data_IF_964751712862
#
_entry.id   IF_964751712862
#
_cell.length_a   1.000
_cell.length_b   1.000
_cell.length_c   1.000
_cell.angle_alpha   90.00
_cell.angle_beta   90.00
_cell.angle_gamma   90.00
#
_symmetry.space_group_name_H-M   'P 1'
#
loop_
_entity.id
_entity.type
_entity.pdbx_description
1 polymer ?
#
# COMPACT_ATOMS: atom_id res chain seq x y z
N UNK A 1 -6.71 -20.80 -33.82
CA UNK A 1 -5.85 -20.28 -32.48
C UNK A 1 -4.50 -19.73 -32.82
N UNK A 2 -5.02 -18.24 -32.22
CA UNK A 2 -3.74 -17.21 -32.34
C UNK A 2 -2.92 -17.20 -30.96
N UNK A 3 -2.13 -18.11 -31.26
CA UNK A 3 -1.01 -18.07 -30.08
C UNK A 3 0.02 -16.48 -30.24
N UNK A 4 -0.86 -15.49 -29.52
CA UNK A 4 -0.33 -14.53 -29.14
C UNK A 4 1.09 -14.87 -28.32
N UNK A 5 2.34 -15.12 -28.35
CA UNK A 5 3.39 -14.83 -27.58
C UNK A 5 3.65 -13.57 -26.60
N UNK A 6 3.20 -14.18 -25.53
CA UNK A 6 2.82 -12.78 -24.22
C UNK A 6 4.18 -12.69 -24.48
N UNK A 7 4.83 -11.15 -24.55
CA UNK A 7 5.84 -10.90 -24.56
C UNK A 7 6.37 -10.74 -22.70
N UNK A 8 6.78 -11.48 -22.15
CA UNK A 8 7.21 -11.11 -21.33
C UNK A 8 8.34 -9.59 -20.98
N UNK A 9 7.30 -8.92 -19.87
CA UNK A 9 8.32 -7.61 -19.39
C UNK A 9 9.45 -7.94 -19.16
N UNK A 10 10.43 -6.95 -19.81
CA UNK A 10 11.72 -6.85 -19.40
C UNK A 10 12.54 -6.37 -17.86
N UNK A 11 13.03 -6.65 -16.97
CA UNK A 11 13.46 -6.05 -15.99
C UNK A 11 15.16 -5.76 -16.25
N UNK A 12 14.62 -4.64 -15.55
CA UNK A 12 16.19 -3.60 -15.59
C UNK A 12 16.35 -4.08 -14.54
N UNK A 13 17.79 -4.61 -14.52
CA UNK A 13 18.73 -4.96 -13.04
C UNK A 13 19.63 -4.26 -13.07
N UNK A 14 19.47 -3.09 -12.27
CA UNK A 14 20.03 -1.71 -12.04
C UNK A 14 20.86 -1.81 -10.72
N UNK A 15 22.09 -2.19 -10.34
CA UNK A 15 21.94 -2.16 -8.84
C UNK A 15 23.05 -0.75 -8.52
N UNK A 16 22.76 0.17 -9.07
CA UNK A 16 23.31 1.94 -8.52
C UNK A 16 23.76 1.87 -7.58
N UNK A 17 24.14 3.02 -7.39
CA UNK A 17 24.65 3.55 -5.85
C UNK A 17 24.07 4.12 -4.64
N UNK A 18 22.42 4.31 -5.41
CA UNK A 18 20.88 4.87 -4.76
C UNK A 18 20.47 3.39 -4.58
N UNK A 19 20.54 2.26 -5.08
CA UNK A 19 20.01 1.03 -4.73
C UNK A 19 20.28 0.86 -3.41
N UNK A 20 22.02 0.49 -3.61
CA UNK A 20 22.92 0.04 -2.70
C UNK A 20 22.30 0.85 -1.44
N UNK A 21 22.30 1.99 -1.44
CA UNK A 21 22.36 3.18 -0.19
C UNK A 21 20.47 2.45 -0.04
N UNK A 22 19.43 2.48 -0.89
CA UNK A 22 18.15 2.51 -0.40
C UNK A 22 18.12 1.48 0.69
N UNK A 23 18.64 0.17 -0.12
CA UNK A 23 18.78 -1.51 0.58
C UNK A 23 19.65 -1.40 2.07
N UNK A 24 20.53 -0.80 1.99
CA UNK A 24 21.35 -0.52 3.38
C UNK A 24 20.55 0.43 3.97
N UNK A 25 19.71 1.21 4.02
CA UNK A 25 19.16 2.21 5.05
C UNK A 25 17.66 1.32 5.43
N UNK A 26 17.34 0.57 4.37
CA UNK A 26 16.01 -0.13 4.64
C UNK A 26 16.32 -1.30 5.82
N UNK A 27 17.19 -1.73 5.73
CA UNK A 27 17.79 -2.75 6.75
C UNK A 27 18.40 -2.24 8.02
N UNK A 28 19.24 -1.46 8.07
CA UNK A 28 19.60 -0.40 9.46
C UNK A 28 18.43 -0.40 9.92
N UNK A 29 17.01 0.15 9.74
CA UNK A 29 16.36 1.10 10.05
C UNK A 29 15.15 0.08 10.59
N UNK A 30 15.60 -1.36 10.33
CA UNK A 30 14.74 -2.51 10.54
C UNK A 30 13.31 -2.13 10.15
N UNK A 31 12.97 -1.70 8.51
CA UNK A 31 11.92 -1.38 7.95
C UNK A 31 11.58 -2.64 7.53
N UNK A 32 10.45 -3.02 7.48
CA UNK A 32 9.56 -3.65 6.12
C UNK A 32 9.35 -3.07 4.42
N UNK A 33 10.03 -3.48 3.69
CA UNK A 33 9.36 -2.81 2.64
C UNK A 33 8.65 -3.73 1.96
N UNK A 34 7.20 -3.58 0.95
CA UNK A 34 6.76 -4.03 0.22
C UNK A 34 7.87 -4.39 -1.15
N UNK A 35 8.64 -4.01 -1.46
CA UNK A 35 9.52 -4.19 -2.55
C UNK A 35 10.04 -5.42 -2.31
N UNK A 36 10.61 -5.56 -1.29
CA UNK A 36 11.06 -6.55 -0.66
C UNK A 36 10.11 -7.60 -0.47
N UNK A 37 9.44 -7.83 0.49
CA UNK A 37 8.23 -8.68 0.96
C UNK A 37 7.31 -9.63 -0.12
N UNK A 38 6.84 -8.41 -1.48
CA UNK A 38 6.60 -8.71 -2.08
C UNK A 38 7.34 -8.94 -3.36
N UNK A 39 8.22 -8.97 -3.40
CA UNK A 39 9.44 -9.42 -4.71
C UNK A 39 9.04 -8.74 -5.87
N UNK A 40 9.33 -7.32 -5.77
CA UNK A 40 8.39 -6.58 -6.82
C UNK A 40 10.04 -6.25 -7.94
N UNK A 41 9.23 -6.55 -9.10
CA UNK A 41 10.02 -6.59 -10.37
C UNK A 41 10.65 -5.41 -10.41
N UNK A 42 10.12 -4.30 -10.00
CA UNK A 42 10.52 -2.59 -9.62
C UNK A 42 11.63 -2.36 -9.31
N UNK A 43 11.71 -3.05 -7.89
CA UNK A 43 12.88 -2.39 -7.09
C UNK A 43 14.14 -1.44 -6.92
N UNK A 44 14.86 -2.34 -8.24
CA UNK A 44 15.89 -1.96 -8.90
C UNK A 44 15.50 0.21 -9.22
N UNK A 45 14.70 0.06 -9.79
CA UNK A 45 14.32 1.01 -11.01
C UNK A 45 13.82 2.03 -9.47
N UNK A 46 12.89 1.92 -9.01
CA UNK A 46 12.46 2.59 -7.67
C UNK A 46 13.59 3.02 -6.67
N UNK A 47 14.22 2.38 -6.71
CA UNK A 47 15.42 2.57 -5.26
C UNK A 47 16.39 3.09 -5.92
N UNK A 48 16.11 3.32 -7.19
CA UNK A 48 17.37 4.04 -7.52
C UNK A 48 17.00 5.64 -8.01
N UNK A 49 15.27 5.78 -7.96
CA UNK A 49 14.80 6.82 -7.80
C UNK A 49 15.03 7.66 -6.68
N UNK A 50 15.00 7.01 -5.75
CA UNK A 50 15.04 7.27 -4.75
C UNK A 50 13.22 7.38 -4.10
N UNK A 51 12.76 6.42 -4.53
CA UNK A 51 11.09 5.99 -3.84
C UNK A 51 11.09 4.60 -3.44
N UNK A 52 10.44 4.69 -2.21
CA UNK A 52 10.19 3.25 -2.20
C UNK A 52 8.81 2.88 -1.27
N UNK A 53 7.99 2.09 -1.17
CA UNK A 53 7.23 1.66 -0.46
C UNK A 53 7.29 1.05 1.01
N UNK A 54 7.09 1.42 2.04
CA UNK A 54 7.40 1.47 3.46
C UNK A 54 5.96 0.50 4.17
N UNK A 55 6.36 -0.83 4.55
CA UNK A 55 5.00 -1.36 5.34
C UNK A 55 5.12 -0.94 6.85
N UNK A 56 4.25 -0.59 7.46
CA UNK A 56 4.43 -0.43 8.85
C UNK A 56 2.80 -1.65 9.29
N UNK A 57 2.77 -1.72 11.04
CA UNK A 57 2.56 -2.79 11.60
C UNK A 57 2.80 -3.78 11.17
N UNK A 58 3.66 -4.41 10.95
CA UNK A 58 4.85 -5.21 11.38
C UNK A 58 4.88 -6.19 9.89
N UNK A 59 5.18 -7.54 9.34
CA UNK A 59 5.32 -8.58 8.29
C UNK A 59 4.66 -9.11 8.45
N UNK A 60 3.74 -9.27 9.20
CA UNK A 60 2.18 -10.34 9.47
C UNK A 60 1.01 -9.98 8.90
N UNK A 61 0.66 -10.15 8.04
CA UNK A 61 -0.63 -9.75 7.56
C UNK A 61 -2.16 -11.17 8.53
N UNK A 62 -3.17 -10.40 8.87
CA UNK A 62 -3.84 -11.02 9.25
C UNK A 62 -4.90 -11.84 8.12
N UNK A 63 -5.32 -11.27 6.78
CA UNK A 63 -5.67 -11.42 5.60
C UNK A 63 -4.41 -12.38 4.62
N UNK A 64 -5.04 -13.07 3.93
CA UNK A 64 -4.62 -13.81 2.69
C UNK A 64 -4.79 -13.98 1.51
N UNK A 65 -5.03 -12.70 0.82
CA UNK A 65 -4.95 -12.47 -0.40
C UNK A 65 -4.10 -13.50 -1.73
N UNK A 66 -4.67 -14.12 -2.00
CA UNK A 66 -4.19 -15.00 -3.32
C UNK A 66 -3.01 -14.49 -3.74
N UNK A 67 -3.01 -13.33 -4.24
CA UNK A 67 -1.75 -12.49 -5.37
C UNK A 67 -0.72 -11.87 -4.20
N UNK A 68 -0.95 -12.18 -2.87
CA UNK A 68 0.12 -11.37 -2.14
C UNK A 68 1.13 -12.39 -1.39
N UNK A 69 2.45 -12.15 -1.50
CA UNK A 69 3.28 -12.74 -0.54
C UNK A 69 4.08 -12.14 0.39
N UNK A 70 3.14 -11.29 1.13
CA UNK A 70 3.52 -11.21 2.70
C UNK A 70 2.96 -12.06 3.10
N UNK A 71 3.74 -12.33 4.38
CA UNK A 71 3.40 -13.39 5.42
C UNK A 71 2.02 -13.68 6.18
N UNK A 72 1.35 -14.76 6.15
CA UNK A 72 -0.03 -14.57 6.45
C UNK A 72 0.02 -15.09 8.06
N UNK A 73 -0.67 -15.13 8.99
CA UNK A 73 -0.79 -15.38 10.25
C UNK A 73 -1.29 -14.69 11.48
N UNK A 74 -1.14 -14.60 12.96
CA UNK A 74 -1.39 -14.15 14.12
C UNK A 74 -0.34 -13.09 14.02
N UNK A 75 -0.33 -12.09 13.88
CA UNK A 75 1.02 -11.24 14.57
C UNK A 75 0.44 -11.07 16.05
N UNK A 76 1.53 -10.77 16.52
CA UNK A 76 2.24 -10.89 18.00
C UNK A 76 2.52 -9.72 18.72
N UNK A 77 3.03 -8.56 17.45
CA UNK A 77 3.58 -7.87 18.54
C UNK A 77 3.06 -6.58 17.09
N UNK A 78 3.15 -5.17 18.47
CA UNK A 78 2.97 -4.34 17.14
C UNK A 78 3.83 -2.70 18.21
N UNK A 79 4.72 -2.28 17.12
CA UNK A 79 5.72 -1.32 17.48
C UNK A 79 5.68 -0.12 17.46
N UNK A 80 5.27 0.48 18.97
CA UNK A 80 4.63 2.06 19.32
C UNK A 80 5.49 2.97 18.91
N UNK A 81 7.14 2.57 18.36
CA UNK A 81 7.84 3.59 17.88
C UNK A 81 8.28 3.54 16.69
N UNK A 82 7.57 2.43 15.61
CA UNK A 82 7.45 2.32 14.26
C UNK A 82 7.06 3.92 13.47
N UNK A 83 6.27 4.60 13.81
CA UNK A 83 6.03 5.68 13.27
C UNK A 83 7.33 6.84 13.35
N UNK A 84 7.88 6.94 14.33
CA UNK A 84 9.19 7.71 14.38
C UNK A 84 10.67 7.33 13.42
N UNK A 85 10.38 5.86 13.69
CA UNK A 85 11.44 5.42 12.60
C UNK A 85 11.52 5.68 11.24
N UNK A 86 10.09 4.89 10.59
CA UNK A 86 9.35 5.56 9.64
C UNK A 86 9.69 6.72 8.77
N UNK A 87 9.71 8.06 9.87
CA UNK A 87 9.78 9.09 9.61
C UNK A 87 11.42 9.28 9.71
N UNK A 88 12.03 8.74 10.68
CA UNK A 88 13.65 8.73 10.62
C UNK A 88 14.43 8.67 9.37
N UNK A 89 13.80 7.54 8.82
CA UNK A 89 14.09 6.71 7.29
C UNK A 89 14.49 7.38 6.50
N UNK A 90 12.80 7.68 6.03
CA UNK A 90 11.97 8.33 5.33
C UNK A 90 13.55 10.15 4.72
N UNK A 91 13.88 10.64 5.99
CA UNK A 91 14.75 11.75 5.61
C UNK A 91 16.21 11.17 5.49
N UNK A 92 16.73 10.11 6.31
CA UNK A 92 18.03 9.23 6.21
C UNK A 92 18.27 9.09 4.83
N UNK A 93 16.87 8.71 4.10
CA UNK A 93 16.87 7.92 2.57
C UNK A 93 16.89 9.46 1.47
N UNK A 94 16.36 10.52 2.18
CA UNK A 94 16.26 11.84 1.31
C UNK A 94 15.28 11.45 0.35
N UNK A 95 14.13 10.79 0.80
CA UNK A 95 13.03 10.54 -0.28
C UNK A 95 12.45 12.05 -0.58
N UNK A 96 12.22 12.45 -1.79
CA UNK A 96 10.94 13.35 -2.10
C UNK A 96 9.40 12.75 -2.46
N UNK A 97 8.97 11.64 -2.12
CA UNK A 97 8.26 10.90 -2.46
C UNK A 97 8.41 9.28 -1.90
N UNK A 98 7.27 9.21 -0.58
CA UNK A 98 7.39 8.17 -0.10
C UNK A 98 5.92 7.49 0.11
N UNK A 99 5.52 6.03 -0.67
CA UNK A 99 4.28 5.56 0.17
C UNK A 99 4.50 4.60 0.85
N UNK A 100 3.81 4.75 2.21
CA UNK A 100 3.47 4.17 3.15
C UNK A 100 2.26 3.26 2.98
N UNK A 101 2.23 1.68 3.39
CA UNK A 101 1.34 1.19 3.24
C UNK A 101 1.44 -0.20 4.38
N UNK A 102 0.32 -0.71 4.93
CA UNK A 102 0.36 -1.71 6.14
C UNK A 102 0.35 -3.31 5.80
N UNK A 103 0.58 -4.40 6.04
CA UNK A 103 0.00 -5.27 6.96
C UNK A 103 -1.42 -4.94 7.02
N UNK A 104 -2.43 -5.93 6.72
CA UNK A 104 -4.18 -5.75 7.74
C UNK A 104 -3.87 -6.54 8.79
N UNK A 105 -4.35 -5.80 9.65
CA UNK A 105 -4.43 -5.53 11.28
C UNK A 105 -5.65 -5.80 12.11
N UNK A 106 -6.94 -6.88 11.69
CA UNK A 106 -8.23 -6.84 11.77
C UNK A 106 -7.99 -7.68 13.06
N UNK A 107 -6.54 -8.40 14.05
CA UNK A 107 -6.41 -8.31 14.90
C UNK A 107 -6.77 -7.21 16.41
N UNK A 108 -6.34 -6.16 15.91
CA UNK A 108 -6.35 -4.74 16.32
C UNK A 108 -7.40 -4.11 17.02
N UNK A 109 -8.62 -4.78 17.56
CA UNK A 109 -9.73 -4.21 18.25
C UNK A 109 -9.89 -2.70 18.29
N UNK A 110 -10.79 -1.74 17.87
CA UNK A 110 -11.47 -0.23 18.25
C UNK A 110 -10.53 0.52 17.15
N UNK A 111 -9.48 -0.05 16.34
CA UNK A 111 -9.41 1.35 15.59
C UNK A 111 -8.64 0.52 14.08
N UNK A 112 -7.98 -0.94 13.81
CA UNK A 112 -7.42 -1.65 12.81
C UNK A 112 -5.76 -1.10 12.95
N UNK A 113 -5.41 -0.55 13.57
CA UNK A 113 -4.09 0.32 13.83
C UNK A 113 -4.07 1.62 12.93
N UNK A 114 -5.49 2.61 12.90
CA UNK A 114 -5.62 3.71 12.26
C UNK A 114 -4.67 4.85 12.94
N UNK A 115 -4.32 4.27 14.36
CA UNK A 115 -3.99 5.58 15.01
C UNK A 115 -2.57 5.67 14.51
N UNK A 116 -1.87 4.29 14.71
CA UNK A 116 -1.04 3.98 14.06
C UNK A 116 -0.47 4.71 12.62
N UNK A 117 -1.21 4.20 11.11
CA UNK A 117 -1.48 5.41 10.57
C UNK A 117 -1.15 6.68 10.84
N UNK A 118 -2.35 7.31 11.60
CA UNK A 118 -2.29 8.61 11.54
C UNK A 118 -0.88 9.14 12.10
N UNK A 119 -0.03 8.97 13.20
CA UNK A 119 1.41 8.78 13.63
C UNK A 119 1.94 8.89 12.69
N UNK A 120 1.93 7.74 11.91
CA UNK A 120 3.19 7.35 10.87
C UNK A 120 2.97 8.87 9.71
N UNK A 121 1.83 8.84 9.15
CA UNK A 121 1.68 10.16 8.20
C UNK A 121 2.24 11.84 9.05
N UNK A 122 2.12 11.94 10.47
CA UNK A 122 1.83 13.14 11.14
C UNK A 122 3.67 13.49 11.36
N UNK A 123 4.14 12.26 11.77
CA UNK A 123 5.73 11.93 12.31
C UNK A 123 6.21 12.27 11.01
N UNK A 124 5.83 11.61 9.74
CA UNK A 124 6.79 12.22 8.13
C UNK A 124 6.60 12.96 7.87
N UNK A 125 5.36 14.09 7.59
CA UNK A 125 5.30 15.29 6.85
C UNK A 125 6.23 16.25 8.21
N UNK A 126 5.97 15.82 9.16
CA UNK A 126 6.86 16.87 10.31
C UNK A 126 8.46 16.62 9.88
N UNK A 127 8.70 15.57 9.96
CA UNK A 127 10.09 15.60 9.94
C UNK A 127 10.63 15.62 7.97
N UNK A 128 9.90 15.68 7.36
CA UNK A 128 10.39 15.22 5.87
C UNK A 128 9.41 16.59 5.39
N UNK A 129 9.63 17.94 4.93
CA UNK A 129 8.26 18.70 4.75
C UNK A 129 8.46 19.01 3.07
N UNK A 130 9.13 18.73 2.55
CA UNK A 130 9.92 18.39 0.92
C UNK A 130 8.98 17.30 0.67
N UNK A 131 8.80 16.42 1.21
CA UNK A 131 8.35 14.81 1.30
C UNK A 131 7.02 14.55 0.98
N UNK A 132 6.42 13.95 -0.39
CA UNK A 132 4.98 13.41 -0.70
C UNK A 132 4.77 12.58 -0.13
N UNK A 133 3.84 12.69 1.41
CA UNK A 133 3.18 11.41 1.77
C UNK A 133 1.96 10.79 1.07
N UNK A 134 2.01 9.71 0.38
CA UNK A 134 0.93 8.63 -0.33
C UNK A 134 1.12 7.25 0.68
N UNK A 135 -0.18 7.17 1.15
CA UNK A 135 -0.68 5.67 1.70
C UNK A 135 -1.55 5.30 1.06
N UNK A 136 -1.25 3.46 0.84
CA UNK A 136 -1.88 3.12 0.63
C UNK A 136 -2.94 1.85 1.65
N UNK A 137 -4.05 1.96 2.04
CA UNK A 137 -4.10 1.80 3.48
C UNK A 137 -4.89 0.27 3.07
N UNK A 138 -5.28 -0.33 4.11
CA UNK A 138 -6.54 -1.65 4.48
C UNK A 138 -7.50 -1.00 4.09
N UNK A 139 -8.55 -1.67 4.17
CA UNK A 139 -10.29 -0.76 4.44
C UNK A 139 -10.94 -0.75 6.16
N UNK A 140 -9.60 -0.92 6.85
CA UNK A 140 -10.18 -1.00 7.97
C UNK A 140 -12.00 -1.64 8.92
N UNK A 141 -12.25 -2.76 7.69
CA UNK A 141 -13.30 -3.58 7.49
C UNK A 141 -14.34 -2.79 7.04
N UNK A 142 -14.23 -1.44 7.07
CA UNK A 142 -15.18 0.05 6.93
C UNK A 142 -15.71 0.71 7.85
N UNK A 143 -14.85 0.33 9.09
CA UNK A 143 -14.70 0.90 10.12
C UNK A 143 -14.43 2.45 10.49
N UNK A 144 -16.05 3.39 10.05
CA UNK A 144 -16.03 4.64 9.69
C UNK A 144 -14.97 5.78 10.67
N UNK A 145 -14.65 6.19 11.89
CA UNK A 145 -13.94 6.27 12.98
C UNK A 145 -12.37 5.94 12.18
N UNK A 146 -11.89 4.44 12.26
CA UNK A 146 -10.73 4.43 11.94
C UNK A 146 -10.57 4.97 10.69
N UNK A 147 -11.20 4.95 9.45
CA UNK A 147 -10.87 5.99 8.43
C UNK A 147 -10.78 7.40 8.49
N UNK A 148 -11.64 7.81 9.87
CA UNK A 148 -11.77 9.56 9.78
C UNK A 148 -10.26 9.54 10.51
N UNK A 149 -9.44 9.17 11.23
CA UNK A 149 -8.42 9.23 11.89
C UNK A 149 -7.41 9.25 11.07
N UNK A 150 -7.28 8.53 9.91
CA UNK A 150 -6.25 8.47 8.85
C UNK A 150 -5.97 10.07 7.90
N UNK A 151 -8.04 10.06 7.22
CA UNK A 151 -8.19 11.12 6.71
C UNK A 151 -7.81 12.38 7.43
N UNK A 152 -8.03 12.69 8.63
CA UNK A 152 -7.41 13.58 9.55
C UNK A 152 -6.18 13.98 9.87
N UNK A 153 -5.44 12.53 9.76
CA UNK A 153 -3.65 12.86 9.43
C UNK A 153 -3.00 13.43 7.90
N UNK A 154 -4.05 13.43 7.03
CA UNK A 154 -3.94 14.57 5.73
C UNK A 154 -2.84 13.78 5.04
N UNK A 155 -2.47 13.00 4.45
CA UNK A 155 -2.36 12.61 3.71
C UNK A 155 -2.00 12.90 2.44
N UNK A 156 -1.15 13.32 1.70
CA UNK A 156 -0.96 13.94 0.33
C UNK A 156 -1.60 13.30 -0.47
N UNK A 157 -1.36 11.61 -0.89
CA UNK A 157 -2.43 11.09 -1.67
C UNK A 157 -3.01 9.52 -0.91
N UNK A 158 -4.00 9.59 -0.86
CA UNK A 158 -4.75 8.36 -0.20
C UNK A 158 -5.19 7.55 -1.33
N UNK A 159 -4.42 6.16 -0.94
CA UNK A 159 -4.99 5.08 -1.96
C UNK A 159 -5.83 4.00 -1.19
N UNK A 160 -6.11 3.66 -1.97
CA UNK A 160 -7.01 2.58 -1.50
C UNK A 160 -7.20 1.32 -2.99
N UNK A 161 -6.66 0.15 -2.73
CA UNK A 161 -6.82 -0.67 -4.22
C UNK A 161 -8.14 -1.27 -4.17
N UNK A 162 -8.77 -1.64 -5.00
CA UNK A 162 -10.09 -2.45 -5.37
C UNK A 162 -9.23 -3.81 -5.86
N UNK A 163 -8.18 -3.91 -6.31
CA UNK A 163 -6.79 -5.34 -6.34
C UNK A 163 -7.77 -5.63 -7.95
N UNK A 164 -9.05 -6.10 -8.00
CA UNK A 164 -9.31 -6.87 -9.13
C UNK A 164 -11.07 -6.56 -9.81
N UNK A 165 -11.23 -7.26 -10.56
CA UNK A 165 -13.17 -6.77 -10.59
C UNK A 165 -13.91 -7.87 -9.73
N UNK A 166 -14.44 -7.27 -9.11
CA UNK A 166 -15.90 -7.46 -8.73
C UNK A 166 -16.18 -9.76 -8.47
N UNK A 167 -16.72 -9.70 -9.96
CA UNK A 167 -16.25 -11.49 -10.20
C UNK A 167 -15.64 -12.11 -9.62
N UNK A 168 -14.49 -11.44 -9.29
CA UNK A 168 -13.33 -12.41 -9.05
C UNK A 168 -12.74 -11.81 -7.28
N UNK A 169 -13.16 -11.02 -6.88
CA UNK A 169 -12.47 -10.75 -5.95
C UNK A 169 -12.76 -11.64 -4.76
N UNK A 170 -14.01 -12.05 -4.29
CA UNK A 170 -14.35 -13.04 -3.40
C UNK A 170 -13.52 -14.27 -3.23
N UNK A 171 -12.49 -14.40 -4.86
CA UNK A 171 -12.10 -15.92 -4.86
C UNK A 171 -10.48 -15.47 -4.86
N UNK A 172 -9.97 -14.49 -4.60
CA UNK A 172 -8.67 -13.57 -4.85
C UNK A 172 -8.40 -12.98 -3.38
N UNK A 173 -9.88 -12.16 -2.83
CA UNK A 173 -9.51 -11.60 -1.36
C UNK A 173 -10.58 -11.90 -0.42
N UNK A 174 -10.17 -12.98 0.04
CA UNK A 174 -12.01 -13.36 0.40
C UNK A 174 -11.98 -13.09 1.81
N UNK A 175 -11.67 -12.50 2.27
CA UNK A 175 -12.01 -11.44 3.95
C UNK A 175 -12.08 -9.97 2.93
N UNK A 176 -12.00 -9.60 2.39
CA UNK A 176 -12.01 -8.42 1.80
C UNK A 176 -13.40 -8.34 1.02
N UNK A 177 -14.28 -7.16 0.59
CA UNK A 177 -15.46 -6.92 0.18
C UNK A 177 -15.21 -5.84 -0.80
N UNK A 178 -15.94 -5.82 -2.29
CA UNK A 178 -15.59 -5.42 -2.49
C UNK A 178 -16.36 -4.11 -2.80
N UNK A 179 -17.69 -4.13 -2.49
CA UNK A 179 -18.44 -2.74 -2.28
C UNK A 179 -17.48 -1.94 -1.28
N UNK A 180 -17.20 -2.48 -0.02
CA UNK A 180 -16.60 -1.94 0.82
C UNK A 180 -15.34 -0.73 0.41
N UNK A 181 -14.32 -1.81 -0.37
CA UNK A 181 -13.43 -0.73 -1.21
C UNK A 181 -13.87 0.19 -1.88
N UNK A 182 -15.09 0.22 -2.80
CA UNK A 182 -15.70 1.49 -3.33
C UNK A 182 -15.99 2.25 -2.03
N UNK A 183 -16.90 2.16 -1.23
CA UNK A 183 -17.14 3.32 -0.08
C UNK A 183 -15.84 3.41 0.76
N UNK A 184 -14.60 3.48 0.65
CA UNK A 184 -13.97 3.13 1.30
C UNK A 184 -13.33 4.79 0.29
N UNK A 185 -12.90 4.59 -1.00
CA UNK A 185 -13.08 5.34 -1.90
C UNK A 185 -13.66 6.69 -2.23
N UNK A 186 -14.88 6.17 -1.86
CA UNK A 186 -15.95 7.18 -1.78
C UNK A 186 -15.75 8.24 -0.67
N UNK A 187 -15.71 7.72 0.52
CA UNK A 187 -15.55 8.32 1.53
C UNK A 187 -14.20 9.33 1.62
N UNK A 188 -13.38 8.76 1.25
CA UNK A 188 -11.93 9.62 0.75
C UNK A 188 -12.43 10.55 -0.07
N UNK A 189 -12.22 10.48 -1.12
CA UNK A 189 -13.18 11.63 -2.13
C UNK A 189 -13.92 12.85 -1.36
N UNK A 190 -15.41 12.47 -0.27
CA UNK A 190 -15.85 13.24 -0.09
C UNK A 190 -15.12 14.01 1.38
N UNK A 191 -14.53 13.54 1.59
CA UNK A 191 -13.03 14.16 2.60
C UNK A 191 -12.88 15.34 2.18
N UNK A 192 -12.41 15.27 1.29
CA UNK A 192 -11.48 16.38 -0.02
C UNK A 192 -10.22 15.82 0.01
N UNK A 193 -9.93 14.46 0.06
CA UNK A 193 -8.35 13.83 -0.55
C UNK A 193 -8.38 13.49 -1.63
N UNK A 194 -7.10 13.88 -2.28
CA UNK A 194 -6.70 13.22 -3.51
C UNK A 194 -6.50 11.67 -3.20
N UNK A 195 -8.16 10.91 -4.24
CA UNK A 195 -7.82 9.67 -4.29
C UNK A 195 -7.12 8.99 -5.12
N UNK A 196 -6.63 8.12 -5.16
CA UNK A 196 -6.45 6.80 -5.93
C UNK A 196 -6.59 5.72 -5.84
N UNK A 197 -6.52 4.72 -6.56
CA UNK A 197 -7.09 3.47 -6.42
C UNK A 197 -6.22 2.32 -7.69
N UNK A 198 -5.69 0.94 -7.54
CA UNK A 198 -5.21 0.16 -8.34
C UNK A 198 -6.26 -0.99 -8.49
N UNK A 199 -5.70 -1.53 -9.66
CA UNK A 199 -6.38 -3.07 -10.01
C UNK A 199 -5.53 -3.47 -10.68
N UNK A 200 -5.12 -4.72 -10.52
CA UNK A 200 -4.01 -6.07 -11.29
C UNK A 200 -4.85 -6.49 -12.08
N UNK A 201 -4.28 -6.70 -13.16
CA UNK A 201 -5.10 -7.67 -14.45
C UNK A 201 -4.29 -9.08 -14.89
N UNK A 202 -4.75 -9.86 -15.53
CA UNK A 202 -4.07 -11.26 -15.88
C UNK A 202 -4.64 -12.17 -14.72
N UNK A 203 -5.75 -12.10 -13.34
CA UNK A 203 -6.28 -13.15 -12.73
C UNK A 203 -7.71 -13.86 -13.37
N UNK A 204 -8.04 -13.71 -14.60
CA UNK A 204 -9.18 -14.13 -15.17
C UNK A 204 -10.38 -13.59 -15.61
N UNK A 205 -9.66 -11.74 -15.57
CA UNK A 205 -10.80 -10.90 -15.62
C UNK A 205 -11.07 -10.81 -17.11
N UNK A 206 -12.26 -10.80 -17.83
CA UNK A 206 -12.64 -9.95 -18.72
C UNK A 206 -11.99 -8.59 -19.24
N UNK A 207 -11.78 -8.36 -20.28
CA UNK A 207 -11.54 -6.49 -21.15
C UNK A 207 -12.68 -5.74 -20.32
N UNK A 208 -14.15 -6.23 -20.71
CA UNK A 208 -15.19 -5.12 -20.38
C UNK A 208 -15.17 -5.12 -19.10
N UNK A 209 -14.99 -6.71 -18.16
CA UNK A 209 -15.14 -5.67 -16.79
C UNK A 209 -14.19 -4.77 -16.05
N UNK A 210 -12.86 -4.96 -16.61
CA UNK A 210 -11.95 -3.79 -16.62
C UNK A 210 -12.47 -1.97 -16.73
N UNK A 211 -13.15 -2.85 -18.00
CA UNK A 211 -13.88 -0.96 -18.19
C UNK A 211 -14.90 -0.85 -17.52
N UNK A 212 -15.78 -2.10 -16.88
CA UNK A 212 -16.99 -1.58 -16.30
C UNK A 212 -16.07 -1.03 -14.71
N UNK A 213 -15.06 -1.89 -14.30
CA UNK A 213 -14.34 -1.37 -12.55
C UNK A 213 -13.84 0.70 -13.03
N UNK A 214 -13.37 -0.10 -14.07
CA UNK A 214 -12.77 1.42 -14.31
C UNK A 214 -13.89 3.08 -14.06
N UNK A 215 -14.85 2.70 -14.76
CA UNK A 215 -16.23 3.59 -14.77
C UNK A 215 -16.76 3.47 -13.47
N UNK A 216 -16.70 2.49 -12.81
CA UNK A 216 -17.29 2.84 -11.61
C UNK A 216 -16.74 3.61 -10.43
N UNK A 217 -15.19 3.10 -10.75
CA UNK A 217 -14.15 4.09 -10.00
C UNK A 217 -14.31 5.64 -10.32
N UNK A 218 -14.54 6.03 -11.58
CA UNK A 218 -14.79 7.09 -12.16
C UNK A 218 -15.60 7.81 -11.64
N UNK A 219 -16.80 7.52 -11.39
CA UNK A 219 -18.26 7.80 -11.30
C UNK A 219 -18.50 8.20 -9.73
N UNK A 220 -17.30 7.45 -8.77
CA UNK A 220 -17.39 8.10 -7.14
C UNK A 220 -17.26 9.57 -6.90
#
# INVERSE_FOLDING_TARGET
MIHTKLHKPKINISTDKNYKTVKKMVQESYLNTVCAEARCPNIYECWNRKTATLMILGDTCTRACGFCSVKTGKPTWNDPLEPLRVAQAVKKMGLRHVVITSVDRDDLKGDYGASIWADTIKQTKKVNTECTVEVLTPDFKGYEPALKIVFDAKPDIFSHNVECVERISKAVRAQANWQRSLDVLKKSIQYGLRTKTGIMVGLGEEAKEVKETMRQVVDL
#
